data_IF_510551414504
#
_entry.id   IF_510551414504
#
_cell.length_a   1.000
_cell.length_b   1.000
_cell.length_c   1.000
_cell.angle_alpha   90.00
_cell.angle_beta   90.00
_cell.angle_gamma   90.00
#
_symmetry.space_group_name_H-M   'P 1'
#
loop_
_entity.id
_entity.type
_entity.pdbx_description
1 polymer ?
#
# COMPACT_ATOMS: atom_id res chain seq x y z
N UNK A 1 -16.81 -23.86 -8.53
CA UNK A 1 -16.10 -22.40 -9.09
C UNK A 1 -17.02 -21.28 -8.93
N UNK A 2 -18.55 -21.23 -8.93
CA UNK A 2 -19.22 -20.43 -9.09
C UNK A 2 -19.53 -19.10 -7.89
N UNK A 3 -18.98 -19.35 -6.88
CA UNK A 3 -19.17 -18.44 -5.48
C UNK A 3 -18.00 -17.23 -5.69
N UNK A 4 -16.93 -17.12 -6.58
CA UNK A 4 -16.26 -16.17 -6.94
C UNK A 4 -17.18 -14.91 -7.86
N UNK A 5 -17.95 -15.64 -8.89
CA UNK A 5 -17.98 -14.46 -9.85
C UNK A 5 -19.09 -13.56 -9.11
N UNK A 6 -19.54 -13.45 -7.90
CA UNK A 6 -20.25 -12.39 -7.59
C UNK A 6 -20.11 -11.85 -6.50
N UNK A 7 -18.51 -11.81 -6.34
CA UNK A 7 -17.65 -11.18 -5.65
C UNK A 7 -16.50 -10.03 -6.61
N UNK A 8 -17.37 -9.23 -6.62
CA UNK A 8 -16.99 -8.34 -7.36
C UNK A 8 -16.43 -7.10 -6.55
N UNK A 9 -14.51 -7.38 -6.35
CA UNK A 9 -13.77 -6.54 -5.16
C UNK A 9 -13.94 -5.38 -5.62
N UNK A 10 -13.46 -4.58 -4.07
CA UNK A 10 -14.12 -2.77 -4.60
C UNK A 10 -12.75 -2.28 -5.02
N UNK A 11 -13.20 -1.46 -6.14
CA UNK A 11 -11.98 -0.68 -6.59
C UNK A 11 -10.97 -0.38 -6.32
N UNK A 12 -9.34 -0.40 -6.02
CA UNK A 12 -8.31 -0.51 -5.71
C UNK A 12 -8.13 1.23 -5.88
N UNK A 13 -8.02 1.87 -5.01
CA UNK A 13 -7.84 3.51 -4.88
C UNK A 13 -6.50 3.80 -5.45
N UNK A 14 -5.93 4.57 -6.41
CA UNK A 14 -4.85 5.14 -6.59
C UNK A 14 -4.03 5.67 -5.20
N UNK A 15 -2.53 5.53 -5.45
CA UNK A 15 -2.12 6.42 -3.57
C UNK A 15 -0.98 7.67 -4.95
N UNK A 16 -0.80 8.92 -4.53
CA UNK A 16 -0.25 9.49 -5.17
C UNK A 16 1.33 9.60 -4.14
N UNK A 17 2.08 10.19 -4.44
CA UNK A 17 3.35 10.24 -3.27
C UNK A 17 2.86 10.81 -2.23
N UNK A 18 1.80 11.95 -1.95
CA UNK A 18 1.70 12.23 -0.53
C UNK A 18 0.72 11.69 0.24
N UNK A 19 -0.21 10.65 -0.47
CA UNK A 19 -1.12 9.66 0.01
C UNK A 19 -0.03 8.82 0.66
N UNK A 20 1.03 8.09 -0.20
CA UNK A 20 1.85 7.16 0.24
C UNK A 20 2.66 7.67 1.85
N UNK A 21 3.13 9.04 1.46
CA UNK A 21 4.00 9.44 2.68
C UNK A 21 2.98 9.51 4.20
N UNK A 22 1.92 10.08 3.75
CA UNK A 22 0.84 10.17 4.70
C UNK A 22 0.25 9.12 5.58
N UNK A 23 0.15 7.93 4.80
CA UNK A 23 -0.27 6.62 5.11
C UNK A 23 1.03 6.14 6.10
N UNK A 24 2.24 6.29 5.55
CA UNK A 24 3.43 5.68 6.43
C UNK A 24 3.70 6.56 8.14
N UNK A 25 3.48 7.70 7.50
CA UNK A 25 4.05 8.89 8.79
C UNK A 25 2.59 8.71 9.77
N UNK A 26 1.29 8.39 9.58
CA UNK A 26 0.23 7.99 10.73
C UNK A 26 0.52 6.69 10.98
N UNK A 27 1.00 5.74 10.47
CA UNK A 27 1.66 4.78 11.43
C UNK A 27 2.88 4.61 12.15
N UNK A 28 3.59 6.05 12.08
CA UNK A 28 4.82 6.63 12.92
C UNK A 28 5.90 5.53 12.06
N UNK A 29 6.07 5.06 10.86
CA UNK A 29 6.92 3.99 10.58
C UNK A 29 7.86 4.94 9.58
N UNK A 30 8.99 4.71 10.16
CA UNK A 30 10.26 5.09 9.13
C UNK A 30 10.31 4.34 7.65
N UNK A 31 10.72 4.65 6.50
CA UNK A 31 10.68 4.10 5.37
C UNK A 31 11.36 3.05 4.78
N UNK A 32 12.48 2.79 5.80
CA UNK A 32 12.69 0.86 5.88
C UNK A 32 11.88 0.16 6.20
N UNK A 33 11.19 0.68 7.78
CA UNK A 33 10.47 -0.22 8.48
C UNK A 33 8.93 -0.21 7.70
N UNK A 34 8.71 0.42 7.12
CA UNK A 34 7.35 0.75 6.09
C UNK A 34 7.10 -0.40 4.91
N UNK A 35 8.81 -0.27 4.19
CA UNK A 35 8.99 -1.17 3.30
C UNK A 35 9.32 -2.46 3.89
N UNK A 36 9.96 -2.89 5.06
CA UNK A 36 9.73 -4.42 5.55
C UNK A 36 8.22 -4.83 5.91
N UNK A 37 7.24 -4.32 5.75
CA UNK A 37 5.88 -4.35 5.79
C UNK A 37 5.01 -4.70 4.35
N UNK A 38 5.29 -4.14 3.48
CA UNK A 38 5.06 -3.80 2.11
C UNK A 38 5.97 -5.02 1.15
N UNK A 39 6.81 -5.72 1.86
CA UNK A 39 8.19 -6.88 1.26
C UNK A 39 8.68 -5.98 -0.11
N UNK A 40 9.31 -4.70 0.04
CA UNK A 40 9.65 -4.15 -1.04
C UNK A 40 10.93 -3.42 -0.13
N UNK A 41 11.53 -2.93 -0.84
CA UNK A 41 13.16 -1.85 -0.41
C UNK A 41 12.86 -0.02 -0.32
N UNK A 42 13.08 0.36 1.15
CA UNK A 42 13.33 1.41 1.08
C UNK A 42 13.12 2.19 0.39
N UNK A 43 14.52 2.38 -1.07
CA UNK A 43 14.88 2.72 -2.19
C UNK A 43 13.42 2.81 -2.89
N UNK A 44 12.49 1.73 -3.48
CA UNK A 44 11.12 1.79 -3.81
C UNK A 44 9.99 2.53 -2.89
N UNK A 45 10.00 2.75 -1.47
CA UNK A 45 9.22 3.61 -1.12
C UNK A 45 9.44 5.01 -1.13
N UNK A 46 11.26 4.91 -0.96
CA UNK A 46 11.53 7.01 -1.55
C UNK A 46 11.19 6.97 -2.75
N UNK A 47 11.43 6.47 -3.84
CA UNK A 47 10.76 6.64 -4.97
C UNK A 47 9.22 6.77 -5.14
N UNK A 48 8.15 6.08 -4.63
CA UNK A 48 6.68 6.49 -4.47
C UNK A 48 6.34 7.14 -3.85
N UNK A 49 6.82 7.99 -2.75
CA UNK A 49 6.91 9.27 -1.91
C UNK A 49 7.77 10.26 -2.42
N UNK A 50 8.53 9.95 -3.64
CA UNK A 50 9.10 11.17 -4.75
C UNK A 50 7.89 11.41 -5.85
N UNK A 51 6.63 10.16 -5.97
CA UNK A 51 6.65 10.43 -7.44
C UNK A 51 7.50 9.78 -8.75
N UNK A 52 8.92 9.48 -8.51
CA UNK A 52 9.70 8.60 -9.70
C UNK A 52 8.50 7.88 -9.93
N UNK A 53 8.49 6.60 -9.19
CA UNK A 53 7.64 5.46 -9.72
C UNK A 53 6.36 5.66 -8.80
N UNK A 54 5.44 4.68 -9.18
CA UNK A 54 4.18 4.33 -8.51
C UNK A 54 3.77 3.18 -8.46
N UNK A 55 3.18 2.61 -6.76
CA UNK A 55 2.79 1.26 -7.17
C UNK A 55 1.75 0.78 -7.73
N UNK A 56 2.05 -0.19 -8.12
CA UNK A 56 1.02 -1.72 -9.08
C UNK A 56 0.20 -2.65 -8.68
N UNK A 57 -0.35 -3.33 -9.11
CA UNK A 57 -0.43 -4.49 -8.87
C UNK A 57 -0.82 -4.97 -7.43
N UNK A 58 -0.08 -5.79 -6.56
CA UNK A 58 -0.26 -6.42 -5.35
C UNK A 58 -0.05 -5.03 -4.19
N UNK A 59 0.85 -4.44 -5.10
CA UNK A 59 1.70 -3.58 -3.94
C UNK A 59 0.41 -2.66 -3.71
N UNK A 60 -0.26 -1.63 -4.58
CA UNK A 60 -1.70 -0.83 -4.41
C UNK A 60 -2.30 -1.43 -3.34
N UNK A 61 -3.23 -2.52 -3.80
CA UNK A 61 -3.84 -3.34 -2.82
C UNK A 61 -3.85 -3.57 -2.01
N UNK A 62 -2.27 -3.62 -1.28
CA UNK A 62 -1.70 -3.54 -0.05
C UNK A 62 -1.99 -2.52 0.71
N UNK A 63 -1.61 -1.48 0.05
CA UNK A 63 -1.39 -0.23 0.51
C UNK A 63 -2.77 0.02 0.57
N UNK A 64 -4.33 0.07 0.18
CA UNK A 64 -5.36 0.26 -0.06
C UNK A 64 -5.71 -0.82 1.29
N UNK A 65 -5.20 -2.28 1.43
CA UNK A 65 -5.38 -2.34 2.88
C UNK A 65 -5.29 -2.16 3.96
N UNK A 66 -3.85 -1.45 4.24
CA UNK A 66 -3.12 -0.98 5.27
C UNK A 66 -4.29 0.29 5.54
N UNK A 67 -4.44 1.03 4.78
CA UNK A 67 -5.16 2.17 4.17
C UNK A 67 -6.81 2.37 5.31
N UNK A 68 -7.30 1.22 4.67
CA UNK A 68 -8.46 0.90 4.59
C UNK A 68 -8.83 0.05 6.15
N UNK A 69 -8.08 -0.64 6.62
CA UNK A 69 -8.29 -1.77 7.93
C UNK A 69 -7.26 -1.75 9.06
N UNK A 70 -6.10 -0.53 8.75
CA UNK A 70 -4.90 -0.72 9.49
C UNK A 70 -4.16 -1.58 9.34
N UNK A 71 -2.77 -1.63 9.65
CA UNK A 71 -1.57 -2.40 9.84
C UNK A 71 -2.19 -4.08 10.10
N UNK A 72 -3.20 -4.08 11.37
CA UNK A 72 -3.13 -5.27 11.89
C UNK A 72 -3.97 -6.36 10.57
N UNK A 73 -4.22 -5.98 9.70
CA UNK A 73 -5.08 -6.61 8.27
C UNK A 73 -3.85 -7.36 7.94
N UNK A 74 -2.28 -7.04 8.18
CA UNK A 74 -1.41 -8.00 6.91
C UNK A 74 -0.19 -8.34 8.25
N UNK A 75 -1.32 -8.22 9.61
CA UNK A 75 0.17 -9.04 10.65
C UNK A 75 -0.50 -10.29 10.84
#
# INVERSE_FOLDING_TARGET
MREFDAICPPPVREFDAADIKRLREGLKFSQPIFALYLHTTASTIRKWEQGETHPTGPALKLLNIIADKGLQAII
#
